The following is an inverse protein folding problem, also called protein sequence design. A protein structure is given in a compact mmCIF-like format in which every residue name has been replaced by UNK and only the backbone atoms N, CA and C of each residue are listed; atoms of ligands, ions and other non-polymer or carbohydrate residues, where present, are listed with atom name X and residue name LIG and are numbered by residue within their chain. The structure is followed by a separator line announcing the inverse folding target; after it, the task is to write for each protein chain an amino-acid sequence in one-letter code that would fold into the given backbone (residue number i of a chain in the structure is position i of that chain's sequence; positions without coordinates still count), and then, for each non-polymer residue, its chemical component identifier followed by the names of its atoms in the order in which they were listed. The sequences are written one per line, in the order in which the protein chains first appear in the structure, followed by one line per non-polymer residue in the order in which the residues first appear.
data_IF_512704867716
#
_entry.id   IF_512704867716
#
_cell.length_a   1.000
_cell.length_b   1.000
_cell.length_c   1.000
_cell.angle_alpha   90.00
_cell.angle_beta   90.00
_cell.angle_gamma   90.00
#
_symmetry.space_group_name_H-M   'P 1'
#
loop_
_entity.id
_entity.type
_entity.pdbx_description
1 polymer ?
#
# COMPACT_ATOMS: atom_id res chain seq x y z
N UNK A 1 -9.42 14.11 19.06
CA UNK A 1 -8.17 15.07 19.53
C UNK A 1 -7.50 15.25 18.09
N UNK A 2 -6.50 16.55 18.10
CA UNK A 2 -4.99 16.79 17.28
C UNK A 2 -4.55 15.59 16.55
N UNK A 3 -4.03 15.32 18.02
CA UNK A 3 -3.15 13.93 18.32
C UNK A 3 -3.49 12.75 17.71
N UNK A 4 -5.12 11.75 17.57
CA UNK A 4 -5.48 11.21 17.19
C UNK A 4 -5.54 11.23 15.82
N UNK A 5 -5.69 12.25 14.79
CA UNK A 5 -6.14 12.73 13.49
C UNK A 5 -3.90 12.61 12.85
N UNK A 6 -3.35 13.41 13.66
CA UNK A 6 -1.54 12.69 13.39
C UNK A 6 -1.51 11.21 13.10
N UNK A 7 -1.83 10.27 14.41
CA UNK A 7 -1.56 9.26 14.48
C UNK A 7 -2.43 8.26 12.94
N UNK A 8 -3.61 8.59 12.70
CA UNK A 8 -4.12 7.98 11.47
C UNK A 8 -3.66 8.41 10.46
N UNK A 9 -3.30 9.26 10.33
CA UNK A 9 -2.43 9.57 9.02
C UNK A 9 -0.83 9.29 8.81
N UNK A 10 -0.23 8.43 9.76
CA UNK A 10 0.67 7.96 10.07
C UNK A 10 1.13 6.73 9.70
N UNK A 11 -0.05 5.80 9.94
CA UNK A 11 -0.09 4.50 9.72
C UNK A 11 -0.31 4.49 8.17
N UNK A 12 0.57 3.41 7.57
CA UNK A 12 0.91 2.44 6.41
C UNK A 12 -0.01 2.59 5.36
N UNK A 13 -1.12 2.21 5.82
CA UNK A 13 -2.37 1.92 5.43
C UNK A 13 -3.27 3.42 5.12
N UNK A 14 -2.82 4.47 5.99
CA UNK A 14 -3.31 5.97 5.74
C UNK A 14 -2.04 6.58 4.76
N UNK A 15 -1.37 6.18 4.84
CA UNK A 15 -0.60 6.78 3.69
C UNK A 15 0.27 6.04 2.20
N UNK A 16 -0.89 4.43 2.03
CA UNK A 16 -1.14 4.28 0.80
C UNK A 16 -2.33 4.82 0.52
N UNK A 17 -3.44 4.84 1.19
CA UNK A 17 -4.43 5.46 0.65
C UNK A 17 -4.30 7.08 0.38
N UNK A 18 -3.24 7.67 0.82
CA UNK A 18 -3.42 8.93 0.20
C UNK A 18 -2.59 8.94 -1.00
N UNK A 19 -1.36 7.66 -1.01
CA UNK A 19 -0.94 7.44 -2.57
C UNK A 19 -1.70 7.33 -3.50
N UNK A 20 -2.58 6.07 -3.03
CA UNK A 20 -3.48 5.65 -4.28
C UNK A 20 -4.63 6.85 -4.46
N UNK A 21 -5.23 7.52 -3.38
CA UNK A 21 -6.55 8.19 -4.00
C UNK A 21 -5.76 9.40 -4.42
N UNK A 22 -4.21 9.99 -4.04
CA UNK A 22 -4.09 11.15 -4.95
C UNK A 22 -4.20 10.85 -6.59
N UNK A 23 -3.80 9.29 -6.90
CA UNK A 23 -3.64 9.29 -8.04
C UNK A 23 -4.71 9.03 -8.80
N UNK A 24 -5.95 8.61 -8.35
CA UNK A 24 -7.14 8.48 -8.32
C UNK A 24 -8.14 10.04 -8.62
N UNK A 25 -7.61 10.68 -7.97
CA UNK A 25 -7.94 12.66 -8.13
C UNK A 25 -7.38 13.12 -9.10
N UNK A 26 -6.41 12.80 -9.26
CA UNK A 26 -5.93 13.44 -10.91
C UNK A 26 -6.11 12.60 -12.39
N UNK A 27 -6.90 11.53 -12.14
CA UNK A 27 -7.47 10.93 -12.94
C UNK A 27 -8.52 11.18 -13.56
N UNK A 28 -9.67 11.49 -12.70
CA UNK A 28 -10.94 12.26 -12.49
C UNK A 28 -10.87 13.64 -13.01
N UNK A 29 -9.65 14.40 -12.53
CA UNK A 29 -9.80 15.84 -12.52
C UNK A 29 -8.81 16.27 -13.31
N UNK A 30 -7.89 16.12 -13.62
CA UNK A 30 -6.45 16.57 -13.98
C UNK A 30 -5.83 17.46 -14.10
N UNK A 31 -6.45 17.98 -12.65
CA UNK A 31 -5.25 18.63 -11.17
C UNK A 31 -3.95 18.01 -10.82
N UNK A 32 -3.41 18.88 -11.10
CA UNK A 32 -1.83 18.39 -11.30
C UNK A 32 -1.18 18.59 -9.52
N UNK A 33 -1.95 19.26 -8.49
CA UNK A 33 -1.97 19.48 -7.29
C UNK A 33 -2.13 17.78 -6.75
N UNK A 34 -3.19 16.91 -7.34
CA UNK A 34 -2.96 15.53 -7.14
C UNK A 34 -1.67 15.12 -7.41
N UNK A 35 -1.18 15.08 -8.42
CA UNK A 35 0.19 14.48 -8.62
C UNK A 35 1.21 15.45 -8.24
N UNK A 36 1.32 16.36 -7.66
CA UNK A 36 2.31 16.85 -6.20
C UNK A 36 2.24 16.60 -5.13
N UNK A 37 0.83 15.73 -4.65
CA UNK A 37 0.37 15.26 -3.13
C UNK A 37 0.77 13.73 -3.30
N UNK A 38 0.54 13.04 -4.52
CA UNK A 38 1.33 11.86 -4.49
C UNK A 38 2.50 12.05 -4.82
N UNK A 39 3.52 12.61 -5.23
CA UNK A 39 4.80 12.51 -5.44
C UNK A 39 4.92 12.59 -3.88
N UNK A 40 4.87 13.58 -3.07
CA UNK A 40 5.01 13.69 -1.83
C UNK A 40 4.54 12.73 -1.07
N UNK A 41 3.81 12.18 -0.82
CA UNK A 41 3.16 10.95 -0.48
C UNK A 41 3.69 10.09 -0.34
N UNK A 42 4.15 9.30 -1.73
CA UNK A 42 5.18 8.30 -2.53
C UNK A 42 6.36 8.32 -1.92
N UNK A 43 7.00 9.83 -1.74
CA UNK A 43 8.16 10.02 -1.36
C UNK A 43 8.75 9.53 0.07
N UNK A 44 7.65 10.19 1.07
CA UNK A 44 7.50 9.75 2.29
C UNK A 44 7.44 8.30 2.66
N UNK A 45 6.64 7.78 2.11
CA UNK A 45 6.25 6.32 1.95
C UNK A 45 7.31 5.01 1.63
N UNK A 46 8.04 5.73 0.70
CA UNK A 46 9.30 5.17 0.53
C UNK A 46 10.53 5.11 0.90
N UNK A 47 10.36 6.18 1.97
CA UNK A 47 11.56 6.66 2.67
C UNK A 47 11.66 5.56 4.12
N UNK A 48 10.00 5.20 3.97
CA UNK A 48 10.08 4.04 5.22
C UNK A 48 9.97 2.76 5.12
N UNK A 49 10.02 2.15 3.66
CA UNK A 49 10.48 0.85 3.76
C UNK A 49 12.01 0.39 4.02
N UNK A 50 11.37 -1.30 4.51
CA UNK A 50 12.62 -1.96 4.77
C UNK A 50 13.11 -2.47 3.19
N UNK A 51 14.10 -3.37 3.43
CA UNK A 51 14.68 -3.97 1.73
C UNK A 51 13.61 -4.57 1.18
N UNK A 52 12.76 -5.82 1.84
CA UNK A 52 11.62 -6.00 1.22
C UNK A 52 10.20 -5.48 0.74
N UNK A 53 10.47 -3.81 0.62
CA UNK A 53 9.54 -3.03 0.27
C UNK A 53 7.93 -3.16 1.16
N UNK A 54 8.15 -3.85 2.04
CA UNK A 54 6.84 -3.98 2.54
C UNK A 54 6.82 -3.25 4.28
N UNK A 55 6.06 -2.18 4.24
CA UNK A 55 6.23 -1.29 5.74
C UNK A 55 5.71 -2.24 6.65
N UNK A 56 6.03 -1.78 7.69
CA UNK A 56 5.44 -2.01 9.05
C UNK A 56 4.09 -1.73 9.09
N UNK A 57 3.16 -1.99 10.19
CA UNK A 57 1.97 -1.47 10.62
C UNK A 57 1.95 0.05 10.39
N UNK A 58 3.04 0.78 11.25
CA UNK A 58 3.28 2.37 11.39
C UNK A 58 4.17 2.47 10.97
N UNK A 59 4.60 3.69 10.37
CA UNK A 59 5.61 4.36 9.81
C UNK A 59 6.40 4.73 10.69
N UNK A 60 5.97 4.84 11.72
CA UNK A 60 7.04 5.73 12.95
C UNK A 60 7.81 4.40 13.42
N UNK A 61 7.46 3.13 13.05
CA UNK A 61 8.90 2.12 13.46
C UNK A 61 9.38 1.99 12.28
N UNK A 62 10.80 1.51 13.13
CA UNK A 62 11.87 1.64 12.24
C UNK A 62 12.06 -0.06 11.76
N UNK A 63 12.27 -0.08 10.50
CA UNK A 63 12.14 -1.30 9.63
C UNK A 63 12.60 -2.66 10.31
N UNK A 64 13.57 -2.52 11.20
CA UNK A 64 14.28 -3.14 11.99
C UNK A 64 13.65 -3.59 13.44
N UNK A 65 12.23 -2.91 14.06
CA UNK A 65 11.70 -2.79 15.27
C UNK A 65 11.07 -4.18 15.38
N UNK A 66 11.01 -5.13 14.63
CA UNK A 66 9.92 -6.22 14.51
C UNK A 66 8.61 -6.29 14.78
N UNK A 67 8.50 -5.28 14.31
CA UNK A 67 6.81 -4.60 14.57
C UNK A 67 5.75 -5.65 13.32
N UNK A 68 4.65 -5.78 13.50
CA UNK A 68 4.21 -6.22 12.36
C UNK A 68 4.28 -5.64 11.00
N UNK A 69 4.07 -6.71 9.69
CA UNK A 69 4.28 -5.69 8.50
C UNK A 69 2.89 -5.88 8.38
N UNK A 70 2.22 -4.86 7.07
CA UNK A 70 0.85 -4.66 6.78
C UNK A 70 0.93 -4.80 4.84
N UNK A 71 1.09 -5.86 4.51
CA UNK A 71 1.46 -6.29 3.29
C UNK A 71 0.21 -5.87 2.19
N UNK A 72 -1.17 -5.48 2.84
CA UNK A 72 -1.97 -4.83 2.34
C UNK A 72 -1.51 -3.00 1.71
N UNK A 73 -1.25 -2.51 2.22
CA UNK A 73 -0.32 -1.34 2.46
C UNK A 73 0.39 -0.81 1.15
N UNK A 74 1.19 -2.28 0.82
CA UNK A 74 2.07 -2.28 -0.14
C UNK A 74 0.97 -2.38 -1.48
N UNK A 75 0.41 -3.70 -1.43
CA UNK A 75 -0.79 -3.39 -2.60
C UNK A 75 -1.27 -2.41 -3.09
N UNK A 76 -1.56 -1.54 -2.20
CA UNK A 76 -2.36 -0.32 -2.59
C UNK A 76 -1.85 0.55 -3.25
N UNK A 77 -0.14 0.98 -2.66
CA UNK A 77 0.28 1.63 -3.40
C UNK A 77 0.83 1.13 -4.70
N UNK A 78 1.17 -0.34 -4.67
CA UNK A 78 1.03 -0.78 -6.14
C UNK A 78 -0.04 -0.28 -7.28
N UNK A 79 -0.79 -0.38 -6.55
CA UNK A 79 -1.93 0.05 -7.64
C UNK A 79 -2.41 1.69 -7.93
N UNK A 80 -1.43 2.48 -6.97
CA UNK A 80 -1.49 3.96 -7.21
C UNK A 80 -0.27 4.18 -7.88
N UNK A 81 0.81 3.60 -7.77
CA UNK A 81 1.93 4.08 -8.83
C UNK A 81 1.52 2.98 -9.93
N UNK A 82 0.78 2.08 -10.41
CA UNK A 82 0.45 1.89 -11.95
C UNK A 82 -0.26 2.79 -12.62
N UNK A 83 -1.31 3.34 -11.92
CA UNK A 83 -1.99 4.42 -12.14
C UNK A 83 -2.24 5.22 -12.53
N UNK A 84 -0.49 6.38 -11.94
CA UNK A 84 -0.84 7.71 -11.64
C UNK A 84 0.63 7.50 -12.66
N UNK A 85 1.91 6.10 -13.21
CA UNK A 85 2.22 5.97 -14.87
C UNK A 85 1.38 6.60 -15.90
N UNK A 86 0.26 6.14 -16.01
CA UNK A 86 -0.19 6.76 -16.90
C UNK A 86 -0.54 8.21 -17.56
N UNK A 87 0.19 9.19 -16.79
CA UNK A 87 -0.11 10.63 -16.75
C UNK A 87 1.16 11.34 -16.66
N UNK A 88 2.28 10.96 -16.22
CA UNK A 88 3.86 11.38 -16.26
C UNK A 88 4.59 11.21 -17.40
N UNK A 89 5.62 11.23 -17.56
CA UNK A 89 7.13 11.25 -18.57
C UNK A 89 7.13 9.88 -18.95
N UNK A 90 7.82 9.07 -19.81
CA UNK A 90 8.07 8.07 -19.51
C UNK A 90 9.02 7.66 -18.62
N UNK A 91 10.38 8.39 -18.22
CA UNK A 91 11.17 8.48 -17.64
C UNK A 91 10.51 8.04 -15.66
N UNK A 92 9.51 8.98 -15.35
CA UNK A 92 9.14 8.96 -14.37
C UNK A 92 7.99 7.37 -14.35
N UNK A 93 7.40 7.53 -14.96
CA UNK A 93 6.26 6.26 -15.40
C UNK A 93 7.28 4.94 -15.23
N UNK A 94 8.63 4.43 -15.95
CA UNK A 94 9.31 3.69 -15.87
C UNK A 94 9.65 3.31 -14.60
N UNK A 95 10.43 4.15 -13.41
CA UNK A 95 10.69 4.20 -12.38
C UNK A 95 9.36 3.99 -11.11
N UNK A 96 8.17 4.50 -11.62
CA UNK A 96 6.98 3.98 -10.55
C UNK A 96 6.51 2.37 -11.07
N UNK A 97 6.01 2.16 -12.18
CA UNK A 97 5.89 0.77 -12.64
C UNK A 97 6.87 -0.22 -12.14
N UNK A 98 8.70 0.01 -12.42
CA UNK A 98 9.33 -0.60 -11.57
C UNK A 98 9.47 -0.76 -10.32
N UNK A 99 8.98 0.54 -9.51
CA UNK A 99 8.81 0.36 -7.81
C UNK A 99 7.53 -0.71 -7.24
N UNK A 100 6.25 -0.63 -8.40
CA UNK A 100 5.36 -1.39 -8.31
C UNK A 100 5.33 -2.92 -8.05
N UNK A 101 6.36 -3.24 -9.27
CA UNK A 101 6.94 -4.70 -9.85
C UNK A 101 8.13 -5.24 -8.72
N UNK A 102 8.70 -4.48 -8.32
CA UNK A 102 9.40 -4.79 -6.79
C UNK A 102 8.40 -5.17 -5.55
N UNK A 103 7.43 -4.23 -5.08
CA UNK A 103 6.51 -4.49 -4.35
C UNK A 103 5.46 -5.50 -4.43
N UNK A 104 5.18 -5.82 -5.62
CA UNK A 104 4.70 -6.78 -6.01
C UNK A 104 5.15 -8.36 -6.21
N UNK A 105 6.51 -8.51 -6.38
CA UNK A 105 7.30 -9.42 -6.34
C UNK A 105 7.84 -9.89 -4.83
N UNK A 106 7.51 -8.63 -4.26
CA UNK A 106 8.02 -9.33 -2.58
C UNK A 106 6.53 -9.88 -2.18
N UNK A 107 5.58 -9.10 -2.16
CA UNK A 107 4.06 -9.81 -2.02
C UNK A 107 4.43 -11.73 -2.39
N UNK A 108 4.19 -11.60 -3.82
CA UNK A 108 4.39 -12.52 -4.51
C UNK A 108 5.34 -13.87 -3.52
N UNK A 109 6.60 -13.54 -3.31
CA UNK A 109 7.24 -14.21 -3.01
C UNK A 109 7.10 -14.52 -1.21
N UNK A 110 6.76 -13.82 -0.60
CA UNK A 110 6.70 -13.69 0.89
C UNK A 110 5.58 -13.66 1.51
N UNK A 111 4.47 -12.87 0.98
CA UNK A 111 3.28 -12.90 1.54
C UNK A 111 2.13 -13.22 1.46
N UNK A 112 2.23 -13.61 -0.28
CA UNK A 112 1.08 -14.46 -0.65
C UNK A 112 0.91 -15.87 -0.41
N UNK A 113 -0.31 -16.78 -0.09
CA UNK A 113 -0.61 -18.16 0.14
C UNK A 113 -0.18 -18.67 -0.61
N UNK A 114 0.24 -19.73 -0.63
CA UNK A 114 1.16 -20.40 -1.13
C UNK A 114 0.18 -21.61 -1.56
N UNK A 115 -0.06 -22.07 -3.24
CA UNK A 115 -0.79 -22.80 -3.81
C UNK A 115 -1.23 -24.34 -2.77
N UNK A 116 -2.47 -24.48 -2.73
CA UNK A 116 -2.47 -26.13 -1.86
C UNK A 116 -2.46 -26.05 -0.66
N UNK A 117 -2.27 -24.54 -0.08
CA UNK A 117 -2.32 -24.38 1.75
C UNK A 117 -3.81 -23.89 1.76
N UNK A 118 -4.81 -24.63 2.71
CA UNK A 118 -6.07 -24.18 2.86
C UNK A 118 -6.34 -23.05 3.75
N UNK A 119 -6.93 -21.75 3.49
CA UNK A 119 -6.67 -20.69 3.73
C UNK A 119 -8.05 -19.89 3.13
N UNK A 120 -8.27 -18.76 3.91
CA UNK A 120 -9.54 -17.76 3.51
C UNK A 120 -8.86 -16.42 3.04
N UNK A 121 -7.78 -16.79 2.19
CA UNK A 121 -7.17 -15.37 1.97
C UNK A 121 -6.37 -15.66 0.75
N UNK A 122 -5.41 -14.34 -0.38
CA UNK A 122 -4.78 -14.60 -0.99
C UNK A 122 -3.49 -13.98 -0.25
N UNK A 123 -3.19 -13.22 0.31
CA UNK A 123 -2.27 -12.12 0.95
C UNK A 123 -2.62 -12.37 1.99
N UNK A 124 -0.98 -12.74 2.78
CA UNK A 124 -1.18 -12.76 4.50
C UNK A 124 0.07 -11.45 4.57
N UNK A 125 -0.26 -11.50 6.34
CA UNK A 125 0.84 -10.81 6.92
C UNK A 125 -0.28 -8.86 6.55
N UNK A 126 -1.45 -9.42 6.76
CA UNK A 126 -1.85 -7.52 7.21
C UNK A 126 -2.39 -7.28 8.82
N UNK A 127 -2.08 -6.46 8.66
CA UNK A 127 -1.96 -5.69 10.10
C UNK A 127 -3.05 -4.33 10.04
N UNK A 128 -4.25 -4.06 10.47
CA UNK A 128 -5.23 -3.39 10.46
C UNK A 128 -5.16 -2.84 11.87
N UNK A 129 -4.70 -3.44 13.03
CA UNK A 129 -5.16 -2.85 14.21
C UNK A 129 -4.22 -3.84 15.46
N UNK A 130 -3.52 -3.00 16.11
CA UNK A 130 -2.70 -3.57 17.11
C UNK A 130 -2.68 -2.68 18.46
N UNK A 131 -2.94 -3.02 19.73
CA UNK A 131 -3.00 -2.24 20.63
C UNK A 131 -1.43 -1.71 20.78
N UNK A 132 -1.43 -0.53 21.57
CA UNK A 132 -0.88 0.76 21.99
C UNK A 132 -1.08 1.49 22.49
N UNK A 133 -0.01 2.48 23.30
CA UNK A 133 -0.45 3.51 24.19
C UNK A 133 -1.47 4.11 23.57
N UNK A 134 -1.71 4.47 22.75
CA UNK A 134 -2.64 5.36 21.68
C UNK A 134 -3.44 4.76 21.41
N UNK A 135 -3.96 3.23 20.55
CA UNK A 135 -4.30 2.17 20.27
C UNK A 135 -5.18 1.48 21.44
N UNK A 136 -6.55 1.54 22.08
CA UNK A 136 -6.98 0.66 22.45
C UNK A 136 -7.82 -0.20 22.09
N UNK A 137 -8.40 -0.30 20.85
CA UNK A 137 -9.28 -1.05 20.33
C UNK A 137 -9.21 -2.90 20.38
N UNK A 138 -10.03 -3.37 20.45
CA UNK A 138 -10.05 -4.71 20.50
C UNK A 138 -11.09 -5.24 19.82
N UNK A 139 -11.00 -6.35 19.26
CA UNK A 139 -9.88 -7.59 18.55
C UNK A 139 -8.93 -6.80 17.58
N UNK A 140 -7.86 -7.28 18.46
CA UNK A 140 -6.33 -6.61 17.51
C UNK A 140 -6.47 -7.58 16.33
N UNK A 141 -5.85 -6.54 14.84
CA UNK A 141 -6.18 -7.48 13.65
C UNK A 141 -4.68 -7.34 13.36
N UNK A 142 -3.77 -8.39 13.73
CA UNK A 142 -2.10 -8.48 13.45
C UNK A 142 -2.01 -9.62 13.01
N UNK A 143 -1.37 -9.66 11.50
CA UNK A 143 -0.79 -11.00 11.17
C UNK A 143 -2.31 -11.76 10.15
N UNK A 144 -3.04 -11.20 9.55
CA UNK A 144 -4.02 -11.49 9.00
C UNK A 144 -4.25 -11.64 7.85
N UNK A 145 -4.92 -12.46 6.86
CA UNK A 145 -6.04 -11.78 5.74
C UNK A 145 -7.01 -10.82 5.37
N UNK A 146 -6.93 -9.97 5.08
CA UNK A 146 -7.97 -8.85 4.84
C UNK A 146 -8.52 -8.86 3.75
N UNK A 147 -9.70 -8.59 3.12
CA UNK A 147 -10.35 -8.40 2.06
C UNK A 147 -10.05 -7.79 1.11
N UNK A 148 -9.60 -6.24 1.76
CA UNK A 148 -8.57 -5.56 0.70
C UNK A 148 -7.61 -5.60 1.02
N UNK A 149 -6.59 -6.19 1.70
CA UNK A 149 -5.32 -6.60 1.01
C UNK A 149 -5.54 -7.94 -0.39
N UNK A 150 -6.18 -8.38 -0.02
CA UNK A 150 -6.57 -9.43 -1.23
C UNK A 150 -7.21 -8.72 -2.58
N UNK A 151 -8.40 -8.25 -2.19
CA UNK A 151 -8.69 -7.35 -3.52
C UNK A 151 -7.52 -6.33 -4.58
N UNK A 152 -6.21 -5.42 -3.37
CA UNK A 152 -5.31 -4.27 -3.87
C UNK A 152 -5.03 -5.60 -4.72
N UNK A 153 -3.87 -6.54 -3.93
CA UNK A 153 -2.93 -7.75 -4.64
C UNK A 153 -3.82 -7.84 -5.83
N UNK A 154 -5.08 -8.51 -6.13
CA UNK A 154 -5.26 -8.59 -7.39
C UNK A 154 -5.91 -7.73 -8.42
N UNK A 155 -6.11 -6.62 -7.97
CA UNK A 155 -6.22 -5.23 -8.72
C UNK A 155 -4.74 -5.11 -9.33
N UNK A 156 -4.06 -5.07 -8.11
CA UNK A 156 -2.34 -4.87 -8.62
C UNK A 156 -1.83 -5.28 -10.16
N UNK A 157 -1.69 -6.62 -9.61
CA UNK A 157 -1.55 -8.12 -10.67
C UNK A 157 -2.53 -8.01 -11.90
N UNK A 158 -3.53 -7.75 -11.96
CA UNK A 158 -4.61 -7.30 -13.16
C UNK A 158 -4.19 -6.03 -13.88
N UNK A 159 -3.78 -4.45 -13.24
CA UNK A 159 -3.35 -3.78 -14.07
C UNK A 159 -1.77 -4.10 -14.32
N UNK A 160 -1.19 -4.86 -14.03
CA UNK A 160 0.17 -5.42 -14.47
C UNK A 160 0.16 -5.88 -16.10
N UNK A 161 -1.08 -6.79 -16.35
CA UNK A 161 -1.12 -8.01 -16.80
C UNK A 161 -2.45 -7.24 -18.15
N UNK A 162 -3.10 -6.07 -18.29
CA UNK A 162 -4.26 -6.00 -18.46
C UNK A 162 -4.60 -4.11 -18.73
N UNK A 163 -5.27 -4.25 -19.14
CA UNK A 163 -5.79 -2.59 -19.39
C UNK A 163 -6.41 -2.38 -18.22
N UNK A 164 -6.91 -1.78 -17.00
CA UNK A 164 -7.16 -1.81 -16.36
C UNK A 164 -8.39 -0.30 -16.48
N UNK A 165 -9.92 -0.64 -16.46
CA UNK A 165 -10.45 0.56 -16.64
C UNK A 165 -10.92 0.67 -15.03
N UNK A 166 -11.40 1.67 -13.99
CA UNK A 166 -11.70 2.21 -13.01
C UNK A 166 -13.33 1.83 -13.08
N UNK A 167 -13.86 1.40 -12.23
CA UNK A 167 -15.61 1.06 -12.26
C UNK A 167 -16.12 2.41 -11.30
N UNK A 168 -15.23 2.53 -10.64
CA UNK A 168 -15.69 3.70 -9.45
C UNK A 168 -15.05 5.07 -9.70
#
# INVERSE_FOLDING_TARGET
SPRRQRQMCIRDRGQAWGVYGSAIGYTYTHDEKFLDVFRKALEFYLSRLPEDMIPCWDMLFAPESGEPRDSSSAAIVACGLLEAAKYVDETEAAQWRTLARQMLASLAANYAVKPGTLGSGQLLHGTYSKKSPYNTCTPEGVDECTSWGDYFYMEALTRLTKDWEMYW
#
